data_IF_520440785895
#
_entry.id   IF_520440785895
#
_cell.length_a   1.000
_cell.length_b   1.000
_cell.length_c   1.000
_cell.angle_alpha   90.00
_cell.angle_beta   90.00
_cell.angle_gamma   90.00
#
_symmetry.space_group_name_H-M   'P 1'
#
loop_
_entity.id
_entity.type
_entity.pdbx_description
1 polymer ?
#
# COMPACT_ATOMS: atom_id res chain seq x y z
N UNK A 1 -10.95 -24.42 -20.62
CA UNK A 1 -9.26 -24.54 -21.27
C UNK A 1 -8.84 -25.12 -19.65
N UNK A 2 -9.05 -24.70 -18.68
CA UNK A 2 -7.97 -24.84 -17.36
C UNK A 2 -8.59 -26.22 -16.70
N UNK A 3 -9.67 -26.73 -16.81
CA UNK A 3 -10.11 -27.89 -16.03
C UNK A 3 -10.09 -29.30 -16.59
N UNK A 4 -9.94 -29.28 -17.87
CA UNK A 4 -9.83 -30.95 -18.69
C UNK A 4 -8.69 -31.71 -18.53
N UNK A 5 -7.33 -30.63 -18.28
CA UNK A 5 -5.92 -31.29 -17.96
C UNK A 5 -6.13 -32.05 -16.95
N UNK A 6 -6.82 -32.54 -15.84
CA UNK A 6 -6.53 -32.94 -14.66
C UNK A 6 -6.67 -34.72 -14.79
N UNK A 7 -7.17 -35.01 -16.34
CA UNK A 7 -7.41 -36.54 -16.17
C UNK A 7 -6.50 -37.31 -16.41
N UNK A 8 -5.18 -36.94 -17.18
CA UNK A 8 -4.62 -37.77 -17.70
C UNK A 8 -3.48 -38.29 -16.71
N UNK A 9 -3.48 -39.16 -16.77
CA UNK A 9 -2.31 -39.94 -15.98
C UNK A 9 -1.72 -40.09 -17.12
N UNK A 10 0.16 -39.58 -16.50
CA UNK A 10 1.35 -39.71 -17.44
C UNK A 10 1.13 -41.43 -17.55
N UNK A 11 1.27 -41.76 -18.37
CA UNK A 11 1.98 -43.82 -18.58
C UNK A 11 2.47 -43.93 -17.59
N UNK A 12 3.16 -43.41 -16.82
CA UNK A 12 4.16 -43.42 -15.54
C UNK A 12 3.50 -43.69 -14.14
N UNK A 13 1.78 -43.27 -15.00
CA UNK A 13 0.97 -43.13 -13.23
C UNK A 13 1.20 -42.05 -12.39
N UNK A 14 2.19 -41.25 -12.87
CA UNK A 14 2.80 -39.92 -11.86
C UNK A 14 1.69 -38.92 -12.43
N UNK A 15 1.11 -38.48 -11.77
CA UNK A 15 0.35 -37.02 -11.26
C UNK A 15 1.27 -35.91 -12.52
N UNK A 16 0.85 -35.46 -13.58
CA UNK A 16 1.44 -34.30 -14.18
C UNK A 16 1.56 -33.01 -13.54
N UNK A 17 2.65 -32.39 -13.45
CA UNK A 17 3.10 -31.31 -12.70
C UNK A 17 1.98 -30.40 -13.03
N UNK A 18 1.57 -29.28 -11.86
CA UNK A 18 0.99 -28.44 -11.91
C UNK A 18 1.63 -27.31 -12.95
N UNK A 19 0.94 -26.76 -13.56
CA UNK A 19 1.07 -25.88 -14.53
C UNK A 19 1.06 -24.30 -13.29
N UNK A 20 1.98 -23.64 -13.82
CA UNK A 20 2.51 -22.16 -12.92
C UNK A 20 2.50 -22.28 -11.32
N UNK A 21 3.18 -23.33 -11.07
CA UNK A 21 2.72 -23.94 -9.07
C UNK A 21 3.43 -22.25 -8.31
N UNK A 22 3.66 -21.91 -8.97
CA UNK A 22 4.09 -20.53 -8.03
C UNK A 22 3.28 -19.11 -8.23
N UNK A 23 1.96 -19.75 -9.34
CA UNK A 23 1.41 -18.54 -10.07
C UNK A 23 1.49 -17.74 -11.03
N UNK A 24 0.80 -16.54 -11.56
CA UNK A 24 1.28 -15.75 -13.31
C UNK A 24 1.40 -14.76 -12.27
N UNK A 25 2.26 -13.74 -12.48
CA UNK A 25 2.84 -12.49 -12.40
C UNK A 25 2.45 -11.53 -13.62
N UNK A 26 2.71 -10.40 -13.62
CA UNK A 26 2.37 -9.37 -15.46
C UNK A 26 3.14 -8.04 -14.68
N UNK A 27 3.59 -7.57 -16.02
CA UNK A 27 4.49 -6.13 -15.40
C UNK A 27 3.92 -5.22 -16.15
N UNK A 28 3.70 -3.96 -15.95
CA UNK A 28 3.06 -2.58 -16.02
C UNK A 28 4.22 -1.44 -16.40
N UNK A 29 3.78 -0.97 -17.32
CA UNK A 29 4.71 0.09 -17.60
C UNK A 29 4.05 1.10 -17.41
N UNK A 30 4.33 2.15 -16.55
CA UNK A 30 3.27 3.10 -15.85
C UNK A 30 4.24 4.60 -16.35
N UNK A 31 3.62 5.78 -16.60
CA UNK A 31 3.72 6.68 -17.46
C UNK A 31 4.29 6.81 -18.90
N UNK A 32 3.87 5.60 -19.66
CA UNK A 32 3.61 5.53 -21.14
C UNK A 32 2.60 6.34 -21.66
N UNK A 33 1.32 6.76 -21.03
CA UNK A 33 0.08 7.56 -21.01
C UNK A 33 -0.47 8.30 -20.18
N UNK A 34 -1.52 8.67 -20.27
CA UNK A 34 -2.26 9.73 -19.55
C UNK A 34 -3.08 8.54 -18.41
N UNK A 35 -2.62 7.48 -17.98
CA UNK A 35 -3.74 6.72 -17.14
C UNK A 35 -2.96 7.44 -15.75
N UNK A 36 -4.00 7.72 -15.05
CA UNK A 36 -4.16 7.85 -13.71
C UNK A 36 -3.73 6.86 -12.60
N UNK A 37 -2.83 7.24 -11.58
CA UNK A 37 -3.01 5.79 -10.54
C UNK A 37 -4.07 5.28 -9.75
N UNK A 38 -5.47 5.94 -10.20
CA UNK A 38 -6.26 5.44 -9.77
C UNK A 38 -6.85 4.12 -11.04
N UNK A 39 -6.80 4.58 -12.39
CA UNK A 39 -6.62 4.03 -13.39
C UNK A 39 -6.28 2.45 -13.50
N UNK A 40 -4.35 2.81 -12.75
CA UNK A 40 -3.56 1.84 -12.77
C UNK A 40 -4.04 0.96 -11.66
N UNK A 41 -4.01 1.51 -10.74
CA UNK A 41 -4.18 0.79 -9.83
C UNK A 41 -5.59 -0.60 -9.59
N UNK A 42 -6.72 -0.07 -10.30
CA UNK A 42 -8.15 -0.39 -10.40
C UNK A 42 -8.04 -1.31 -11.73
N UNK A 43 -6.95 -1.12 -12.63
CA UNK A 43 -6.63 -2.50 -13.35
C UNK A 43 -6.05 -3.71 -12.96
N UNK A 44 -4.71 -3.28 -11.95
CA UNK A 44 -4.03 -4.38 -11.01
C UNK A 44 -5.25 -4.78 -10.00
N UNK A 45 -5.94 -4.13 -9.42
CA UNK A 45 -7.07 -5.28 -8.59
C UNK A 45 -8.13 -5.76 -9.62
N UNK A 46 -8.50 -5.58 -10.78
CA UNK A 46 -9.11 -6.59 -11.52
C UNK A 46 -8.14 -7.31 -11.99
N UNK A 47 -7.33 -7.32 -11.84
CA UNK A 47 -5.82 -8.24 -12.48
C UNK A 47 -5.72 -9.48 -11.54
N UNK A 48 -5.63 -9.39 -10.20
CA UNK A 48 -5.81 -9.85 -8.70
C UNK A 48 -7.20 -11.03 -8.84
N UNK A 49 -8.33 -9.93 -9.35
CA UNK A 49 -9.83 -10.83 -9.00
C UNK A 49 -9.96 -11.56 -10.43
N UNK A 50 -9.88 -11.12 -11.52
CA UNK A 50 -10.41 -12.01 -12.98
C UNK A 50 -9.16 -13.15 -12.99
N UNK A 51 -8.17 -12.70 -12.70
CA UNK A 51 -6.66 -13.72 -13.61
C UNK A 51 -6.00 -14.24 -12.39
N UNK A 52 -6.38 -14.17 -11.18
CA UNK A 52 -5.47 -14.67 -10.08
C UNK A 52 -3.99 -14.44 -9.98
N UNK A 53 -4.14 -13.70 -10.71
CA UNK A 53 -2.27 -13.02 -10.36
C UNK A 53 -1.69 -13.22 -9.19
N UNK A 54 -0.62 -13.20 -9.05
CA UNK A 54 -0.16 -13.22 -7.61
C UNK A 54 0.86 -11.78 -7.78
N UNK A 55 1.24 -11.44 -8.41
CA UNK A 55 1.83 -9.82 -8.59
C UNK A 55 1.83 -9.41 -9.59
N UNK A 56 1.79 -8.10 -9.67
CA UNK A 56 1.53 -6.86 -10.67
C UNK A 56 3.00 -6.93 -10.37
N UNK A 57 3.93 -6.19 -11.68
CA UNK A 57 5.31 -5.51 -11.08
C UNK A 57 5.00 -3.71 -11.95
N UNK A 58 5.17 -3.01 -11.02
CA UNK A 58 5.50 -1.48 -11.82
C UNK A 58 6.38 -1.09 -12.50
N UNK A 59 6.69 -0.82 -13.37
CA UNK A 59 8.51 -0.23 -14.08
C UNK A 59 7.69 1.10 -14.13
N UNK A 60 8.73 2.15 -13.96
CA UNK A 60 8.13 3.60 -14.48
C UNK A 60 8.41 3.44 -16.43
N UNK A 61 8.63 4.07 -17.36
CA UNK A 61 8.78 4.24 -18.56
C UNK A 61 9.88 4.99 -18.70
N UNK A 62 10.63 4.24 -19.69
CA UNK A 62 12.35 4.40 -20.18
C UNK A 62 12.53 5.62 -21.33
N UNK A 63 12.34 6.40 -21.40
CA UNK A 63 11.92 6.46 -23.30
C UNK A 63 13.77 5.93 -23.71
N UNK A 64 13.45 5.48 -25.14
CA UNK A 64 14.82 5.03 -25.79
C UNK A 64 14.77 6.02 -27.19
N UNK A 65 16.00 6.32 -27.62
CA UNK A 65 16.30 7.49 -28.27
C UNK A 65 15.21 7.68 -29.80
N UNK A 66 14.89 6.28 -30.37
CA UNK A 66 14.36 6.16 -31.46
C UNK A 66 12.27 5.64 -31.13
N UNK A 67 11.92 6.26 -29.65
CA UNK A 67 10.59 5.21 -29.40
C UNK A 67 9.69 6.30 -30.29
N UNK A 68 8.26 5.59 -30.64
CA UNK A 68 7.48 6.42 -31.33
C UNK A 68 6.71 7.70 -30.64
N UNK A 69 6.64 8.17 -31.45
CA UNK A 69 5.61 9.90 -31.51
C UNK A 69 4.65 9.79 -30.42
N UNK A 70 4.23 8.73 -30.50
CA UNK A 70 2.98 8.71 -29.87
C UNK A 70 3.12 8.67 -28.07
N UNK A 71 4.97 8.45 -27.61
CA UNK A 71 5.49 8.64 -26.19
C UNK A 71 6.10 9.48 -26.05
N UNK A 72 5.38 9.55 -24.22
CA UNK A 72 5.93 10.59 -23.69
C UNK A 72 7.57 10.61 -23.65
N UNK A 73 8.40 11.97 -24.13
CA UNK A 73 9.51 11.89 -24.30
C UNK A 73 10.08 11.99 -22.42
N UNK A 74 9.36 12.30 -21.67
CA UNK A 74 9.30 12.68 -19.81
C UNK A 74 9.76 11.42 -19.25
N UNK A 75 11.17 11.48 -18.88
CA UNK A 75 10.71 10.36 -18.02
C UNK A 75 9.74 10.79 -16.65
N UNK A 76 8.95 9.54 -15.98
CA UNK A 76 8.18 9.73 -15.13
C UNK A 76 8.65 10.06 -13.91
N UNK A 77 8.55 10.82 -12.32
CA UNK A 77 9.20 10.29 -11.65
C UNK A 77 9.25 9.20 -10.69
N UNK A 78 10.50 8.60 -10.66
CA UNK A 78 10.99 7.16 -9.75
C UNK A 78 9.87 6.97 -8.83
N UNK A 79 9.73 8.20 -7.95
CA UNK A 79 8.59 7.97 -6.46
C UNK A 79 7.42 7.47 -6.97
N UNK A 80 6.85 7.71 -8.77
CA UNK A 80 5.50 7.31 -8.73
C UNK A 80 5.73 5.81 -8.96
N UNK A 81 6.46 4.68 -8.99
CA UNK A 81 6.59 3.61 -9.25
C UNK A 81 6.45 3.25 -7.57
N UNK A 82 7.22 3.99 -6.97
CA UNK A 82 7.34 3.53 -5.19
C UNK A 82 5.94 3.48 -5.07
N UNK A 83 5.38 4.79 -5.14
CA UNK A 83 3.70 4.98 -4.39
C UNK A 83 3.09 4.24 -4.76
N UNK A 84 2.68 3.74 -6.36
CA UNK A 84 2.20 2.29 -7.03
C UNK A 84 2.36 1.13 -5.91
N UNK A 85 3.53 0.74 -5.64
CA UNK A 85 4.05 -0.65 -5.19
C UNK A 85 3.34 -0.44 -3.59
N UNK A 86 3.51 0.79 -3.27
CA UNK A 86 2.97 0.88 -1.56
C UNK A 86 1.25 1.01 -1.35
N UNK A 87 0.75 2.01 -2.35
CA UNK A 87 -0.72 1.44 -2.66
C UNK A 87 -0.99 -0.49 -2.88
N UNK A 88 -0.84 -0.81 -3.82
CA UNK A 88 -0.82 -2.46 -4.27
C UNK A 88 -0.82 -3.04 -2.87
N UNK A 89 -0.33 -2.56 -1.87
CA UNK A 89 0.48 -3.42 -0.56
C UNK A 89 -0.43 -3.01 0.46
N UNK A 90 -1.49 -2.32 0.10
CA UNK A 90 -2.33 -1.72 0.89
C UNK A 90 -3.73 -2.18 0.84
N UNK A 91 -4.01 -2.72 -0.63
CA UNK A 91 -5.18 -2.97 -1.47
C UNK A 91 -5.10 -4.62 -0.68
N UNK A 92 -3.57 -4.98 -1.13
CA UNK A 92 -3.60 -6.31 -0.84
C UNK A 92 -3.56 -6.86 0.35
N UNK A 93 -3.52 -6.24 1.35
CA UNK A 93 -2.88 -6.88 2.74
C UNK A 93 -3.54 -5.85 3.79
N UNK A 94 -4.08 -4.89 3.50
CA UNK A 94 -4.51 -4.13 4.76
C UNK A 94 -6.28 -3.65 4.24
N UNK A 95 -6.43 -4.73 3.67
CA UNK A 95 -8.00 -4.61 3.34
C UNK A 95 -8.62 -3.23 2.66
N UNK A 96 -7.94 -2.06 2.27
CA UNK A 96 -8.33 -0.62 1.78
C UNK A 96 -8.73 -0.86 0.31
N UNK A 97 -9.78 -0.53 0.61
CA UNK A 97 -10.63 -0.17 -0.87
C UNK A 97 -10.20 0.96 -1.81
N UNK A 98 -9.81 0.26 -3.28
CA UNK A 98 -9.28 1.55 -4.39
C UNK A 98 -9.71 2.61 -4.07
N UNK A 99 -11.22 3.62 -3.79
CA UNK A 99 -11.75 4.34 -3.54
C UNK A 99 -10.94 5.49 -2.26
N UNK A 100 -10.86 4.32 -1.52
CA UNK A 100 -9.84 4.81 -0.21
C UNK A 100 -8.64 5.46 -0.05
N UNK A 101 -7.54 4.33 -1.06
CA UNK A 101 -6.79 5.28 -1.59
C UNK A 101 -6.64 6.43 -2.29
N UNK A 102 -7.42 6.14 -3.66
CA UNK A 102 -7.52 7.52 -4.32
C UNK A 102 -7.91 8.65 -4.40
N UNK A 103 -9.16 8.55 -3.74
CA UNK A 103 -9.65 9.41 -2.96
C UNK A 103 -9.27 10.51 -2.11
N UNK A 104 -8.30 10.37 -2.13
CA UNK A 104 -6.96 11.14 -0.58
C UNK A 104 -6.79 12.36 -1.76
N UNK A 105 -6.57 12.66 -3.40
CA UNK A 105 -6.58 13.35 -3.96
C UNK A 105 -7.31 13.76 -5.63
N UNK A 106 -7.48 14.50 -5.17
CA UNK A 106 -8.51 14.91 -6.73
C UNK A 106 -8.09 14.73 -8.05
N UNK A 107 -7.35 14.47 -8.45
CA UNK A 107 -6.66 14.01 -9.67
C UNK A 107 -6.65 12.59 -10.02
N UNK A 108 -6.61 12.01 -8.82
CA UNK A 108 -6.91 10.25 -9.03
C UNK A 108 -5.33 9.79 -9.10
N UNK A 109 -3.93 10.34 -8.77
CA UNK A 109 -2.81 10.20 -8.27
C UNK A 109 -2.74 10.21 -7.18
N UNK A 110 -1.47 9.51 -6.91
CA UNK A 110 -0.71 9.16 -5.60
C UNK A 110 -0.08 10.39 -5.67
N UNK A 111 -0.15 11.08 -3.80
CA UNK A 111 0.97 11.92 -3.05
C UNK A 111 2.57 11.41 -3.52
N UNK A 112 3.08 12.45 -4.53
CA UNK A 112 4.75 11.69 -4.31
C UNK A 112 5.55 12.27 -3.43
N UNK A 113 4.97 12.97 -2.18
CA UNK A 113 5.86 13.54 -1.09
C UNK A 113 5.82 12.40 -0.01
N UNK A 114 4.24 12.15 0.32
CA UNK A 114 4.14 10.77 1.63
C UNK A 114 3.55 9.99 1.15
N UNK A 115 3.58 8.97 1.78
CA UNK A 115 3.21 7.68 1.71
C UNK A 115 1.54 7.46 1.63
N UNK A 116 0.58 6.54 0.79
CA UNK A 116 -0.47 6.89 0.37
C UNK A 116 -1.24 6.21 2.41
N UNK A 117 -0.85 5.55 2.75
CA UNK A 117 -1.50 5.29 3.85
C UNK A 117 -1.57 6.20 4.56
N UNK A 118 -0.43 7.39 5.45
CA UNK A 118 -0.15 8.64 5.45
C UNK A 118 -1.46 10.01 4.81
N UNK A 119 -0.96 9.88 3.42
CA UNK A 119 -2.06 10.86 2.77
C UNK A 119 -3.39 10.41 3.30
N UNK A 120 -3.94 9.04 3.41
CA UNK A 120 -5.47 8.83 3.76
C UNK A 120 -5.44 9.27 5.09
N UNK A 121 -4.36 8.90 5.88
CA UNK A 121 -4.81 9.50 7.33
C UNK A 121 -5.04 10.95 7.23
N UNK A 122 -4.05 11.50 6.95
CA UNK A 122 -4.20 13.14 6.70
C UNK A 122 -5.40 13.37 6.03
N UNK A 123 -6.59 12.83 4.67
CA UNK A 123 -7.12 13.49 4.67
C UNK A 123 -8.59 13.18 5.80
N UNK A 124 -8.30 11.83 6.11
CA UNK A 124 -9.61 11.68 7.19
C UNK A 124 -9.22 11.76 8.62
N UNK A 125 -8.80 13.12 9.00
CA UNK A 125 -8.72 13.07 9.93
C UNK A 125 -9.63 13.34 11.11
N UNK A 126 -10.75 13.50 10.87
CA UNK A 126 -11.97 13.37 11.53
C UNK A 126 -12.05 11.27 12.23
N UNK A 127 -11.35 10.88 11.82
CA UNK A 127 -11.24 9.56 12.55
C UNK A 127 -10.62 9.22 13.48
N UNK A 128 -9.33 10.06 13.16
CA UNK A 128 -7.98 9.83 14.54
C UNK A 128 -8.49 11.32 15.80
N UNK A 129 -7.77 11.04 16.89
CA UNK A 129 -7.22 9.58 16.97
C UNK A 129 -8.13 8.49 17.34
N UNK A 130 -7.77 7.55 16.84
CA UNK A 130 -7.98 5.57 17.30
C UNK A 130 -7.79 5.40 18.58
N UNK A 131 -8.47 5.07 19.33
CA UNK A 131 -8.26 4.03 20.20
C UNK A 131 -7.82 2.51 20.42
N UNK A 132 -6.60 2.44 20.71
CA UNK A 132 -5.84 1.28 20.55
C UNK A 132 -6.07 0.06 21.55
N UNK A 133 -7.20 0.83 22.15
CA UNK A 133 -7.74 -0.95 23.00
C UNK A 133 -9.03 -0.63 22.56
N UNK A 134 -10.06 0.08 21.58
CA UNK A 134 -11.52 -0.30 21.43
C UNK A 134 -11.51 -0.74 19.86
N UNK A 135 -10.47 0.27 19.25
CA UNK A 135 -10.92 0.01 17.72
C UNK A 135 -10.84 -1.39 17.09
N UNK A 136 -11.76 -1.51 16.09
CA UNK A 136 -11.81 -2.49 15.28
C UNK A 136 -10.55 -2.73 14.52
N UNK A 137 -10.35 -4.13 13.85
CA UNK A 137 -8.78 -4.67 13.10
C UNK A 137 -8.92 -3.47 12.03
N UNK A 138 -9.69 -3.26 11.53
CA UNK A 138 -10.31 -1.89 10.06
C UNK A 138 -9.05 -0.69 10.56
N UNK A 139 -9.95 0.07 11.29
CA UNK A 139 -9.75 1.20 11.83
C UNK A 139 -8.12 1.33 12.35
N UNK A 140 -7.37 -0.07 13.17
CA UNK A 140 -6.37 -0.04 13.12
C UNK A 140 -5.28 -0.50 12.18
N UNK A 141 -5.39 -1.19 11.14
CA UNK A 141 -4.82 -0.94 9.57
C UNK A 141 -4.56 0.81 9.68
N UNK A 142 -5.28 1.57 9.67
CA UNK A 142 -5.63 2.46 8.46
C UNK A 142 -4.58 3.44 9.55
N UNK A 143 -4.28 3.20 10.86
CA UNK A 143 -2.93 4.11 11.28
C UNK A 143 -1.31 4.04 11.32
N UNK A 144 -1.11 5.06 10.50
CA UNK A 144 0.25 5.26 9.85
C UNK A 144 1.34 4.79 10.81
N UNK A 145 2.19 3.73 10.82
CA UNK A 145 3.49 3.39 11.06
C UNK A 145 3.08 1.82 12.06
N UNK A 146 1.88 1.80 11.75
CA UNK A 146 0.77 0.16 12.13
C UNK A 146 0.54 -0.53 11.11
N UNK A 147 1.47 -1.57 11.35
CA UNK A 147 1.38 -2.78 10.34
C UNK A 147 0.48 -3.94 10.61
N UNK A 148 -0.02 -4.84 9.48
CA UNK A 148 -0.86 -5.93 9.87
C UNK A 148 0.00 -6.70 10.54
N UNK A 149 1.00 -7.63 10.92
CA UNK A 149 1.46 -7.99 12.49
C UNK A 149 1.65 -7.61 13.80
N UNK A 150 1.80 -6.03 13.75
CA UNK A 150 1.18 -5.06 15.05
C UNK A 150 -0.69 -5.27 15.37
N UNK A 151 -1.26 -4.88 14.40
CA UNK A 151 -2.67 -4.96 14.33
C UNK A 151 -3.08 -6.23 15.07
N UNK A 152 -2.21 -7.87 14.25
CA UNK A 152 -2.59 -9.09 15.18
C UNK A 152 -2.34 -9.12 16.46
N UNK A 153 -1.02 -8.68 16.64
CA UNK A 153 -0.58 -8.56 18.50
C UNK A 153 -1.50 -7.79 19.17
N UNK A 154 -1.47 -6.66 19.00
CA UNK A 154 -3.05 -5.83 19.14
C UNK A 154 -4.15 -6.52 19.60
N UNK A 155 -4.48 -7.15 18.52
CA UNK A 155 -5.90 -7.76 18.82
C UNK A 155 -5.41 -8.89 19.72
N UNK A 156 -4.77 -9.66 19.47
CA UNK A 156 -4.73 -10.63 20.43
C UNK A 156 -4.39 -10.60 21.87
N UNK A 157 -3.31 -9.26 22.37
CA UNK A 157 -3.09 -9.09 23.70
C UNK A 157 -3.82 -8.23 24.26
N UNK A 158 -5.11 -7.48 23.73
CA UNK A 158 -6.15 -6.73 24.45
C UNK A 158 -7.53 -7.64 25.00
N UNK A 159 -7.49 -9.30 24.61
CA UNK A 159 -8.16 -10.34 25.03
C UNK A 159 -7.42 -10.37 26.72
N UNK A 160 -6.30 -10.00 27.08
CA UNK A 160 -6.01 -10.14 28.35
C UNK A 160 -5.10 -8.92 28.97
N UNK A 161 -5.13 -8.47 28.74
CA UNK A 161 -4.51 -6.70 29.07
C UNK A 161 -4.72 -5.94 28.20
N UNK A 162 -5.26 -4.76 28.92
CA UNK A 162 -5.00 -2.94 28.53
C UNK A 162 -3.78 -2.99 27.64
N UNK A 163 -3.79 -2.36 26.57
CA UNK A 163 -1.94 -2.37 25.79
C UNK A 163 -1.60 -0.32 25.96
N UNK A 164 -0.36 -0.74 26.19
CA UNK A 164 0.32 0.75 26.83
C UNK A 164 0.92 1.01 25.46
N UNK A 165 1.73 2.16 25.86
CA UNK A 165 2.69 2.99 24.70
C UNK A 165 3.44 1.96 24.41
N UNK A 166 4.32 1.91 25.74
CA UNK A 166 5.59 0.58 26.08
C UNK A 166 5.50 -0.79 25.14
N UNK A 167 4.49 -0.78 25.21
CA UNK A 167 3.75 -2.22 24.32
C UNK A 167 3.84 -1.95 22.82
N UNK A 168 2.86 -1.18 22.34
CA UNK A 168 3.18 -0.67 20.92
C UNK A 168 4.42 -0.78 20.30
N UNK A 169 5.22 0.19 20.69
CA UNK A 169 6.90 -0.44 20.82
C UNK A 169 7.56 -1.44 20.49
N UNK A 170 7.25 -2.59 21.47
CA UNK A 170 7.84 -3.69 21.73
C UNK A 170 7.24 -4.61 20.61
N UNK A 171 6.00 -4.07 20.05
CA UNK A 171 5.32 -4.66 19.19
C UNK A 171 5.75 -4.14 17.52
N UNK A 172 6.68 -3.77 17.34
CA UNK A 172 7.49 -2.91 16.25
C UNK A 172 6.51 -1.77 15.64
N UNK A 173 5.63 -1.48 16.48
CA UNK A 173 5.43 -0.16 15.40
C UNK A 173 6.23 1.53 15.67
N UNK A 174 5.74 1.38 14.46
CA UNK A 174 6.54 2.78 13.83
C UNK A 174 5.60 4.24 14.91
N UNK A 175 6.29 4.15 16.38
CA UNK A 175 5.90 5.00 17.29
C UNK A 175 6.24 6.63 16.99
N UNK A 176 6.76 6.81 15.57
CA UNK A 176 7.57 8.17 15.20
C UNK A 176 5.97 8.84 13.91
N UNK A 177 5.53 7.89 13.36
CA UNK A 177 4.45 7.85 12.28
C UNK A 177 3.27 8.24 13.14
N UNK A 178 2.94 6.68 14.31
CA UNK A 178 1.72 6.43 14.47
C UNK A 178 1.54 7.59 15.59
N UNK A 179 2.48 7.77 16.79
CA UNK A 179 1.54 8.69 17.93
C UNK A 179 0.70 9.72 17.63
N UNK A 180 0.74 10.53 16.50
CA UNK A 180 -0.27 11.67 16.26
C UNK A 180 -1.80 10.74 16.02
N UNK A 181 -1.57 9.61 15.62
CA UNK A 181 -3.30 8.78 14.94
C UNK A 181 -3.77 8.08 16.36
N UNK A 182 -2.89 8.17 17.45
CA UNK A 182 -3.35 6.87 18.55
C UNK A 182 -3.98 7.70 19.70
N UNK A 183 -3.93 7.10 20.89
CA UNK A 183 -4.58 6.96 22.25
C UNK A 183 -4.48 5.66 22.71
N UNK A 184 -4.06 5.68 23.81
CA UNK A 184 -3.83 4.62 24.51
C UNK A 184 -4.32 5.33 25.99
N UNK A 185 -4.39 4.21 27.51
CA UNK A 185 -4.41 4.47 28.22
C UNK A 185 -3.60 5.51 28.99
N UNK A 186 -2.00 5.25 28.38
CA UNK A 186 -1.03 5.88 29.12
C UNK A 186 -0.76 7.11 28.03
N UNK A 187 -1.08 7.26 27.03
CA UNK A 187 -0.94 8.42 26.04
C UNK A 187 -1.81 8.99 25.01
N UNK A 188 -1.61 10.44 24.80
CA UNK A 188 -2.83 10.93 24.23
C UNK A 188 -2.18 12.01 23.09
N UNK A 189 -2.10 12.46 22.04
CA UNK A 189 -1.72 12.83 20.93
C UNK A 189 -1.84 14.52 21.43
N UNK A 190 -0.67 15.46 21.62
CA UNK A 190 -1.28 16.94 21.14
C UNK A 190 -2.12 16.92 19.58
N UNK A 191 -2.59 18.18 19.98
CA UNK A 191 -3.72 18.42 18.48
C UNK A 191 -2.48 19.09 17.76
N UNK A 192 -1.87 18.50 16.54
CA UNK A 192 -1.21 19.08 15.49
C UNK A 192 -2.34 19.56 14.56
N UNK A 193 -2.20 20.53 14.27
CA UNK A 193 -2.29 20.64 12.13
C UNK A 193 -2.40 20.03 11.49
N UNK A 194 -3.09 19.54 10.55
CA UNK A 194 -3.11 18.23 9.27
C UNK A 194 -1.45 18.88 8.64
N UNK A 195 -1.03 20.12 8.10
CA UNK A 195 -0.07 20.34 7.34
C UNK A 195 1.16 20.52 8.38
N UNK A 196 1.17 20.90 9.37
CA UNK A 196 1.89 21.15 10.47
C UNK A 196 3.29 19.01 10.43
N UNK A 197 1.64 18.27 10.53
CA UNK A 197 1.94 17.05 10.65
C UNK A 197 2.46 16.40 9.26
N UNK A 198 2.29 16.80 8.05
CA UNK A 198 2.76 16.76 6.91
C UNK A 198 4.01 16.94 6.91
N UNK A 199 4.21 18.10 6.59
CA UNK A 199 5.61 18.70 7.23
C UNK A 199 6.54 17.90 8.20
N UNK A 200 6.31 17.23 9.47
CA UNK A 200 7.09 16.91 10.35
C UNK A 200 7.30 15.38 9.29
N UNK A 201 6.68 14.95 8.79
CA UNK A 201 6.48 13.09 9.01
C UNK A 201 6.84 13.20 7.15
N UNK A 202 6.82 13.83 5.95
CA UNK A 202 7.47 13.83 4.77
C UNK A 202 8.83 13.68 5.28
N UNK A 203 9.25 12.94 4.45
CA UNK A 203 10.83 12.33 4.23
C UNK A 203 11.62 13.82 3.89
N UNK A 204 12.67 14.14 4.44
CA UNK A 204 13.69 15.72 4.57
C UNK A 204 13.71 15.76 3.28
N UNK A 205 13.97 16.99 2.74
CA UNK A 205 13.93 16.99 1.70
C UNK A 205 15.19 16.82 0.82
N UNK A 206 15.37 15.96 -0.06
CA UNK A 206 16.71 15.74 -0.98
C UNK A 206 17.35 16.78 -1.25
N UNK A 207 18.56 17.25 -0.75
CA UNK A 207 19.38 18.10 -1.90
C UNK A 207 19.33 17.75 -2.74
N UNK A 208 19.20 18.18 -3.91
CA UNK A 208 19.34 18.22 -5.43
C UNK A 208 21.37 18.26 -5.32
N UNK A 209 21.63 17.07 -5.82
CA UNK A 209 22.97 17.18 -6.08
C UNK A 209 22.98 18.17 -7.52
N UNK A 210 23.77 19.52 -7.05
CA UNK A 210 24.31 19.90 -8.54
C UNK A 210 25.36 19.40 -8.73
N UNK A 211 25.38 18.30 -9.66
CA UNK A 211 26.55 17.69 -10.55
C UNK A 211 26.43 17.03 -11.90
#
# INVERSE_FOLDING_TARGET
VLKESRKEKSYTGKRPPRFAPAGQSTQMIVGADDATDATILGTSTRLYSSYRLKRVYYSAFSPIPDASASLPLIKPPLMREHRLYQADWLLRFYDFALDEITGATDDGNLALDIDPKLAWALANRHLFPVDVNRADRELLLRIPGIGTRTVGRILTTRRHRSIRYDDLRRMGANLKQAKPFLTLTDWRPRTLDTEALRARLAPPPQQLSLF
#
